data_IF_229059115253
#
_entry.id   IF_229059115253
#
_cell.length_a   1.000
_cell.length_b   1.000
_cell.length_c   1.000
_cell.angle_alpha   90.00
_cell.angle_beta   90.00
_cell.angle_gamma   90.00
#
_symmetry.space_group_name_H-M   'P 1'
#
loop_
_entity.id
_entity.type
_entity.pdbx_description
1 polymer ?
#
# COMPACT_ATOMS: atom_id res chain seq x y z
N UNK A 1 -0.89 -1.29 11.21
CA UNK A 1 -0.27 -1.98 11.69
C UNK A 1 -0.17 -1.88 13.10
N UNK A 2 -1.50 -1.70 13.47
CA UNK A 2 -1.79 -1.80 15.27
C UNK A 2 -2.13 -3.18 16.19
N UNK A 3 -0.86 -3.52 16.38
CA UNK A 3 -0.84 -4.83 17.28
C UNK A 3 -1.99 -5.24 17.73
N UNK A 4 -2.26 -4.48 18.34
CA UNK A 4 -3.50 -4.69 19.49
C UNK A 4 -5.14 -5.05 18.57
N UNK A 5 -5.08 -4.24 17.38
CA UNK A 5 -6.02 -4.97 16.64
C UNK A 5 -6.13 -6.25 15.86
N UNK A 6 -7.73 -6.59 16.67
CA UNK A 6 -7.74 -7.98 15.54
C UNK A 6 -7.74 -8.37 14.36
N UNK A 7 -7.78 -7.29 13.75
CA UNK A 7 -7.12 -7.69 11.74
C UNK A 7 -5.74 -7.32 11.87
N UNK A 8 -5.02 -7.17 12.68
CA UNK A 8 -3.57 -7.05 12.22
C UNK A 8 -3.00 -8.16 11.41
N UNK A 9 -2.22 -7.77 10.67
CA UNK A 9 -1.65 -8.33 9.98
C UNK A 9 -2.87 -8.71 8.25
N UNK A 10 -3.86 -8.48 8.31
CA UNK A 10 -4.40 -8.48 7.18
C UNK A 10 -4.89 -7.34 6.65
N UNK A 11 -5.38 -7.42 5.20
CA UNK A 11 -5.66 -6.30 4.33
C UNK A 11 -6.82 -6.48 4.36
N UNK A 12 -7.35 -5.23 3.48
CA UNK A 12 -8.31 -4.69 2.68
C UNK A 12 -7.92 -4.23 1.11
N UNK A 13 -8.56 -4.58 -0.08
CA UNK A 13 -8.12 -4.69 -1.46
C UNK A 13 -9.50 -3.81 -1.71
N UNK A 14 -9.37 -2.50 -2.58
CA UNK A 14 -10.67 -2.18 -3.77
C UNK A 14 -10.12 -1.72 -4.25
N UNK A 15 -11.16 -1.67 -5.98
CA UNK A 15 -11.01 -0.58 -7.03
C UNK A 15 -11.34 0.44 -6.74
N UNK A 16 -10.99 1.13 -7.30
CA UNK A 16 -11.03 2.92 -7.03
C UNK A 16 -10.75 3.02 -8.58
N UNK A 17 -12.67 3.96 -9.35
CA UNK A 17 -12.56 4.82 -10.58
C UNK A 17 -13.14 5.51 -11.07
N UNK A 18 -12.75 6.04 -11.98
CA UNK A 18 -13.63 7.50 -12.23
C UNK A 18 -15.41 6.95 -12.28
N UNK A 19 -15.38 5.48 -13.11
CA UNK A 19 -16.82 5.03 -12.85
C UNK A 19 -17.64 4.89 -11.94
N UNK A 20 -17.29 4.06 -10.68
CA UNK A 20 -17.11 3.74 -9.38
C UNK A 20 -17.21 5.06 -8.61
N UNK A 21 -16.41 5.88 -8.68
CA UNK A 21 -16.39 7.19 -7.94
C UNK A 21 -16.33 6.90 -6.54
N UNK A 22 -15.74 5.84 -5.70
CA UNK A 22 -15.47 5.23 -4.91
C UNK A 22 -13.74 6.15 -4.36
N UNK A 23 -14.13 6.75 -2.71
CA UNK A 23 -12.54 6.76 -2.30
C UNK A 23 -12.47 6.05 -1.29
N UNK A 24 -11.12 5.65 -0.38
CA UNK A 24 -10.67 4.74 0.57
C UNK A 24 -10.56 6.13 1.57
N UNK A 25 -11.00 5.95 2.60
CA UNK A 25 -10.14 6.43 3.50
C UNK A 25 -9.32 5.23 4.93
N UNK A 26 -8.13 5.66 5.25
CA UNK A 26 -6.74 4.90 5.62
C UNK A 26 -6.65 5.64 6.69
N UNK A 27 -6.95 4.96 8.05
CA UNK A 27 -7.03 5.24 9.22
C UNK A 27 -5.37 5.49 9.80
N UNK A 28 -4.69 6.17 10.18
CA UNK A 28 -3.75 6.41 10.90
C UNK A 28 -3.45 4.69 11.52
N UNK A 29 -2.21 4.71 11.57
CA UNK A 29 -1.54 3.06 11.48
C UNK A 29 -2.08 2.07 10.67
N UNK A 30 -2.41 2.46 9.44
CA UNK A 30 -2.13 1.52 8.16
C UNK A 30 -1.22 2.04 7.47
N UNK A 31 -0.74 0.74 6.62
CA UNK A 31 0.04 0.84 5.55
C UNK A 31 -0.92 0.93 4.52
N UNK A 32 -0.71 1.43 3.77
CA UNK A 32 -1.37 1.13 2.41
C UNK A 32 -0.68 1.32 1.06
N UNK A 33 -0.98 1.11 -0.31
CA UNK A 33 -0.47 1.16 -1.48
C UNK A 33 -1.45 1.00 -2.75
N UNK A 34 -0.90 0.61 -3.64
CA UNK A 34 -1.84 0.45 -4.61
C UNK A 34 -1.23 0.28 -6.14
N UNK A 35 -2.16 -0.28 -7.05
CA UNK A 35 -1.83 -0.85 -8.14
C UNK A 35 -2.75 -0.66 -9.51
N UNK A 36 -2.06 0.18 -10.60
CA UNK A 36 -2.69 0.86 -11.65
C UNK A 36 -2.93 -0.29 -12.85
N UNK A 37 -4.54 -0.47 -12.83
CA UNK A 37 -5.13 -1.17 -13.58
C UNK A 37 -5.44 -1.15 -14.86
N UNK A 38 -5.38 0.36 -15.47
CA UNK A 38 -5.46 0.54 -16.73
C UNK A 38 -3.95 1.28 -17.66
N UNK A 39 -4.02 1.64 -18.18
CA UNK A 39 -3.02 2.18 -19.82
C UNK A 39 -2.04 3.94 -18.56
N UNK A 40 -2.80 4.54 -18.18
CA UNK A 40 -2.83 5.67 -17.06
C UNK A 40 -3.65 5.91 -15.92
N UNK A 41 -2.96 6.10 -14.94
CA UNK A 41 -4.30 6.80 -14.19
C UNK A 41 -4.02 8.62 -13.18
N UNK A 42 -4.87 8.88 -12.91
CA UNK A 42 -4.69 10.22 -11.91
C UNK A 42 -4.87 9.95 -10.22
N UNK A 43 -3.88 9.63 -9.85
CA UNK A 43 -3.65 9.66 -8.22
C UNK A 43 -3.90 11.12 -7.72
N UNK A 44 -5.27 11.00 -6.87
CA UNK A 44 -5.01 12.13 -5.87
C UNK A 44 -5.35 11.47 -4.42
N UNK A 45 -4.63 12.61 -3.14
CA UNK A 45 -5.08 11.54 -2.18
C UNK A 45 -4.73 13.34 -1.09
N UNK A 46 -5.50 13.25 0.25
CA UNK A 46 -5.63 14.19 0.89
C UNK A 46 -4.79 13.62 2.34
N UNK A 47 -3.69 14.38 3.00
CA UNK A 47 -3.51 13.91 4.44
C UNK A 47 -3.65 14.41 5.65
N UNK A 48 -3.65 14.34 6.63
CA UNK A 48 -4.25 15.32 7.58
C UNK A 48 -2.25 15.42 8.76
N UNK A 49 -1.66 15.43 8.09
CA UNK A 49 -0.08 16.02 8.25
C UNK A 49 0.51 16.25 7.44
N UNK A 50 1.39 16.80 8.36
CA UNK A 50 3.01 17.47 6.82
C UNK A 50 3.59 16.49 6.53
N UNK A 51 4.21 16.33 5.02
CA UNK A 51 4.69 15.59 4.19
C UNK A 51 6.27 15.65 4.96
N UNK A 52 6.99 14.45 5.56
CA UNK A 52 8.02 14.71 6.19
C UNK A 52 8.70 12.68 5.71
N UNK A 53 9.23 13.01 4.23
CA UNK A 53 9.96 12.29 4.07
C UNK A 53 10.92 11.25 4.67
N UNK A 54 11.70 11.85 5.93
CA UNK A 54 12.48 11.37 6.74
C UNK A 54 11.86 10.25 7.62
N UNK A 55 10.74 10.10 7.53
CA UNK A 55 9.84 9.51 8.73
C UNK A 55 8.97 8.38 7.86
N UNK A 56 9.11 8.29 6.18
CA UNK A 56 8.40 7.14 5.43
C UNK A 56 9.02 5.68 5.94
N UNK A 57 8.42 5.11 5.88
CA UNK A 57 8.54 3.34 5.69
C UNK A 57 7.28 2.22 4.93
N UNK A 58 8.24 1.59 4.37
CA UNK A 58 7.63 0.99 3.20
C UNK A 58 7.94 -0.70 3.64
N UNK A 59 6.65 -1.15 3.23
CA UNK A 59 6.33 -2.96 3.29
C UNK A 59 6.48 -3.50 2.26
N UNK A 60 7.37 -4.42 1.98
CA UNK A 60 7.20 -5.10 0.53
C UNK A 60 5.92 -5.46 0.36
N UNK A 61 5.39 -5.25 -1.60
CA UNK A 61 3.82 -5.51 -1.98
C UNK A 61 3.80 -6.69 -1.84
N UNK A 62 5.34 -8.31 -1.46
CA UNK A 62 4.77 -9.31 -2.04
C UNK A 62 5.09 -10.03 -0.82
N UNK A 63 4.96 -9.54 0.17
CA UNK A 63 5.26 -10.17 1.46
C UNK A 63 4.68 -11.45 1.40
N UNK A 64 5.30 -13.06 1.94
CA UNK A 64 4.35 -13.68 2.27
C UNK A 64 3.30 -13.60 3.40
N UNK A 65 3.63 -12.49 4.55
CA UNK A 65 2.86 -12.85 5.47
C UNK A 65 1.50 -12.16 5.53
N UNK A 66 1.82 -11.15 4.70
CA UNK A 66 0.37 -10.73 4.59
C UNK A 66 -0.39 -10.78 3.24
N UNK A 67 0.29 -11.69 2.26
CA UNK A 67 -0.10 -12.00 1.15
C UNK A 67 -1.28 -11.80 0.31
N UNK A 68 -1.19 -10.65 0.37
CA UNK A 68 -1.93 -9.50 -1.00
C UNK A 68 -2.03 -10.33 -2.14
N UNK A 69 -3.55 -10.37 -2.42
CA UNK A 69 -3.50 -11.28 -3.90
C UNK A 69 -3.65 -9.93 -5.13
N UNK A 70 -2.50 -9.89 -5.51
CA UNK A 70 -2.01 -8.62 -6.64
C UNK A 70 -3.27 -9.25 -7.78
N UNK A 71 -4.24 -8.02 -8.45
CA UNK A 71 -4.78 -8.63 -9.52
C UNK A 71 -3.57 -8.64 -10.97
N UNK A 72 -2.37 -7.62 -11.09
CA UNK A 72 -1.28 -8.04 -11.74
C UNK A 72 -0.38 -8.69 -11.43
N UNK A 73 0.36 -10.04 -11.78
CA UNK A 73 1.15 -10.48 -10.72
C UNK A 73 2.45 -10.55 -11.84
N UNK A 74 2.34 -10.48 -13.61
CA UNK A 74 3.45 -10.87 -13.99
C UNK A 74 4.68 -9.56 -14.13
N UNK A 75 5.79 -10.60 -13.82
CA UNK A 75 7.23 -9.45 -13.10
C UNK A 75 7.04 -8.18 -14.67
N UNK A 76 6.99 -8.62 -16.04
CA UNK A 76 7.19 -7.99 -17.20
C UNK A 76 6.23 -6.77 -17.42
N UNK A 77 5.17 -6.66 -16.57
CA UNK A 77 4.26 -6.27 -16.79
C UNK A 77 3.90 -5.03 -15.27
N UNK A 78 4.93 -5.36 -14.35
CA UNK A 78 5.32 -4.49 -13.11
C UNK A 78 6.24 -3.64 -13.39
N UNK A 79 5.76 -2.42 -12.72
CA UNK A 79 6.75 -0.89 -13.02
C UNK A 79 6.32 -0.63 -11.50
N UNK A 80 7.78 -0.52 -10.85
CA UNK A 80 7.82 -0.50 -9.17
C UNK A 80 8.85 0.94 -9.18
N UNK A 81 8.33 1.36 -8.18
CA UNK A 81 9.24 2.59 -7.78
C UNK A 81 10.58 2.27 -7.82
N UNK A 82 11.59 2.88 -7.28
CA UNK A 82 12.86 2.61 -6.90
C UNK A 82 12.63 2.58 -5.24
N UNK A 83 11.87 3.42 -4.81
CA UNK A 83 11.51 3.03 -3.05
C UNK A 83 10.88 1.71 -2.83
N UNK A 84 9.83 1.26 -3.70
CA UNK A 84 9.49 -0.15 -3.23
C UNK A 84 10.08 -1.06 -3.72
N UNK A 85 11.08 -0.88 -3.99
CA UNK A 85 12.39 -1.96 -4.52
C UNK A 85 13.64 -2.31 -3.56
N UNK A 86 13.42 -1.04 -3.67
CA UNK A 86 15.03 -0.77 -2.73
C UNK A 86 14.71 -0.28 -0.62
N UNK A 87 13.90 0.43 -0.47
CA UNK A 87 13.71 0.74 0.71
C UNK A 87 12.80 0.00 1.68
N UNK A 88 11.95 -0.98 0.84
CA UNK A 88 10.81 -2.10 1.19
C UNK A 88 11.62 -2.82 2.35
N UNK A 89 10.64 -3.12 3.31
CA UNK A 89 11.20 -3.91 4.55
C UNK A 89 10.21 -5.13 4.42
N UNK A 90 10.11 -6.67 5.00
CA UNK A 90 9.51 -7.46 5.41
C UNK A 90 8.17 -7.00 6.33
N UNK A 91 7.32 -7.69 6.49
CA UNK A 91 6.05 -7.22 7.56
C UNK A 91 6.85 -7.41 8.77
N UNK A 92 7.94 -8.26 8.85
CA UNK A 92 8.02 -8.35 10.54
C UNK A 92 9.22 -7.19 10.77
N UNK A 93 9.85 -6.61 9.76
CA UNK A 93 10.87 -5.46 10.02
C UNK A 93 10.33 -4.12 9.86
N UNK A 94 8.84 -4.39 9.82
CA UNK A 94 8.12 -2.59 9.16
C UNK A 94 8.08 -2.42 10.88
N UNK A 95 7.62 -0.94 11.29
CA UNK A 95 7.15 -0.31 12.24
C UNK A 95 6.21 -0.71 12.58
N UNK A 96 5.37 -1.10 13.72
CA UNK A 96 4.34 -1.25 13.98
C UNK A 96 3.64 -0.48 15.40
N UNK A 97 2.61 -0.14 15.24
CA UNK A 97 1.93 1.18 16.31
C UNK A 97 0.70 0.04 17.92
#
# INVERSE_FOLDING_TARGET
LRQASPTFGKYVMVELSAENKRQLFIPRGFAHGFQVLSDTAVFTYKVDNIYAPQAECSIRYDDPKIGIAWPITNPQELLLSEKDLQHAVSFDEAEKF
#
